data_IF_609697095651
#
_entry.id   IF_609697095651
#
_cell.length_a   1.000
_cell.length_b   1.000
_cell.length_c   1.000
_cell.angle_alpha   90.00
_cell.angle_beta   90.00
_cell.angle_gamma   90.00
#
_symmetry.space_group_name_H-M   'P 1'
#
loop_
_entity.id
_entity.type
_entity.pdbx_description
1 polymer ?
#
# COMPACT_ATOMS: atom_id res chain seq x y z
N UNK A 1 -6.24 26.10 -6.67
CA UNK A 1 -5.92 25.74 -7.42
C UNK A 1 -4.93 24.01 -7.22
N UNK A 2 -5.09 22.95 -7.11
CA UNK A 2 -4.34 22.38 -6.73
C UNK A 2 -3.47 21.40 -7.41
N UNK A 3 -2.42 21.43 -7.42
CA UNK A 3 -0.91 21.11 -8.18
C UNK A 3 -1.64 19.89 -9.21
N UNK A 4 -1.37 20.28 -10.31
CA UNK A 4 -1.73 19.16 -11.47
C UNK A 4 -0.10 19.11 -12.51
N UNK A 5 0.14 17.48 -12.32
CA UNK A 5 1.38 17.21 -12.79
C UNK A 5 1.17 17.46 -14.45
N UNK A 6 0.15 17.52 -14.97
CA UNK A 6 0.40 17.16 -16.70
C UNK A 6 0.65 18.31 -17.27
N UNK A 7 0.55 19.62 -16.58
CA UNK A 7 1.45 20.66 -17.14
C UNK A 7 3.02 20.33 -16.80
N UNK A 8 3.54 20.00 -16.74
CA UNK A 8 5.15 19.82 -16.17
C UNK A 8 6.11 18.14 -17.21
N UNK A 9 5.15 17.36 -16.97
CA UNK A 9 5.89 15.75 -17.02
C UNK A 9 4.92 15.10 -18.39
N UNK A 10 5.60 14.10 -18.77
CA UNK A 10 4.69 13.18 -19.78
C UNK A 10 3.76 11.93 -19.22
N UNK A 11 2.65 12.06 -19.18
CA UNK A 11 1.86 11.17 -18.92
C UNK A 11 2.12 9.53 -19.01
N UNK A 12 2.62 9.04 -19.85
CA UNK A 12 3.06 8.02 -20.22
C UNK A 12 4.21 7.16 -19.50
N UNK A 13 5.52 8.91 -18.69
CA UNK A 13 6.44 8.14 -17.99
C UNK A 13 6.25 8.34 -16.30
N UNK A 14 4.73 8.65 -16.28
CA UNK A 14 4.59 8.39 -14.44
C UNK A 14 4.40 7.05 -14.07
N UNK A 15 4.99 6.54 -13.14
CA UNK A 15 5.12 5.54 -12.29
C UNK A 15 4.04 5.53 -10.83
N UNK A 16 3.16 5.49 -10.68
CA UNK A 16 2.61 5.44 -9.52
C UNK A 16 3.13 4.62 -8.39
N UNK A 17 2.98 4.91 -7.18
CA UNK A 17 4.08 4.54 -6.54
C UNK A 17 3.09 4.25 -5.36
N UNK A 18 1.92 4.48 -4.80
CA UNK A 18 1.35 5.14 -3.70
C UNK A 18 0.01 5.93 -3.97
N UNK A 19 -0.96 5.34 -3.14
CA UNK A 19 -2.13 6.21 -2.61
C UNK A 19 -2.10 6.66 -1.32
N UNK A 20 -2.35 8.25 -1.49
CA UNK A 20 -2.16 9.11 0.00
C UNK A 20 -3.49 8.90 0.36
N UNK A 21 -4.46 9.24 0.07
CA UNK A 21 -6.06 9.45 0.40
C UNK A 21 -6.95 8.78 -0.96
N UNK A 22 -7.89 9.19 -0.33
CA UNK A 22 -9.04 8.92 -0.87
C UNK A 22 -10.31 9.56 -0.84
N UNK A 23 -10.88 10.76 -1.80
CA UNK A 23 -12.25 11.19 -1.18
C UNK A 23 -13.75 9.96 -1.16
N UNK A 24 -14.29 10.43 -1.03
CA UNK A 24 -15.57 10.09 -1.01
C UNK A 24 -16.01 9.72 -2.76
N UNK A 25 -17.18 8.65 -3.20
CA UNK A 25 -17.65 8.66 -4.14
C UNK A 25 -18.53 9.87 -4.99
N UNK A 26 -18.24 10.39 -6.10
CA UNK A 26 -18.98 11.16 -6.37
C UNK A 26 -19.57 11.17 -7.79
N UNK A 27 -20.58 11.53 -8.90
CA UNK A 27 -20.90 11.33 -9.84
C UNK A 27 -20.52 12.50 -10.75
N UNK A 28 -19.65 12.71 -11.94
CA UNK A 28 -19.21 13.84 -12.40
C UNK A 28 -20.61 14.18 -13.12
N UNK A 29 -20.72 15.81 -13.16
CA UNK A 29 -21.88 16.59 -14.28
C UNK A 29 -21.70 16.61 -15.67
N UNK A 30 -20.41 16.54 -16.00
CA UNK A 30 -19.85 16.16 -17.44
C UNK A 30 -19.03 16.34 -17.24
N UNK A 31 -17.64 15.32 -18.26
CA UNK A 31 -16.48 15.29 -19.31
C UNK A 31 -16.71 16.67 -20.10
N UNK A 32 -15.63 17.55 -20.38
CA UNK A 32 -15.65 18.67 -21.09
C UNK A 32 -14.86 17.77 -22.31
N UNK A 33 -15.02 17.74 -23.62
CA UNK A 33 -14.22 17.33 -24.67
C UNK A 33 -13.92 18.66 -24.59
N UNK A 34 -12.30 19.29 -25.31
CA UNK A 34 -11.70 20.14 -26.06
C UNK A 34 -12.20 20.76 -27.52
N UNK A 35 -12.97 21.75 -27.49
CA UNK A 35 -13.37 22.23 -28.80
C UNK A 35 -12.16 22.04 -29.70
N UNK A 36 -12.28 20.82 -30.84
CA UNK A 36 -11.64 20.39 -32.14
C UNK A 36 -11.63 19.12 -32.52
N UNK A 37 -11.75 18.47 -31.10
CA UNK A 37 -11.76 16.66 -31.03
C UNK A 37 -12.84 16.02 -32.34
N UNK A 38 -13.01 15.70 -33.35
CA UNK A 38 -13.30 15.10 -34.69
C UNK A 38 -15.28 14.91 -33.67
N UNK A 39 -16.01 15.34 -34.46
CA UNK A 39 -17.50 15.19 -34.54
C UNK A 39 -18.26 14.44 -32.88
N UNK A 40 -17.81 14.97 -31.89
CA UNK A 40 -18.28 14.21 -30.49
C UNK A 40 -19.68 14.11 -30.54
N UNK A 41 -20.25 15.15 -31.15
CA UNK A 41 -22.22 15.09 -30.88
C UNK A 41 -22.37 13.70 -32.30
N UNK A 42 -22.10 13.25 -32.89
CA UNK A 42 -22.20 12.23 -33.42
C UNK A 42 -22.22 11.11 -32.65
N UNK A 43 -20.89 10.93 -32.45
CA UNK A 43 -20.34 9.69 -31.40
C UNK A 43 -21.35 9.68 -29.98
N UNK A 44 -21.31 10.65 -29.14
CA UNK A 44 -22.41 11.23 -28.19
C UNK A 44 -23.66 10.66 -28.25
N UNK A 45 -24.65 10.93 -29.53
CA UNK A 45 -25.89 10.46 -29.98
C UNK A 45 -25.55 8.86 -30.24
N UNK A 46 -24.42 8.33 -30.80
CA UNK A 46 -24.86 6.85 -30.90
C UNK A 46 -24.42 6.26 -29.32
N UNK A 47 -23.91 6.47 -28.42
CA UNK A 47 -23.55 6.27 -27.19
C UNK A 47 -24.73 6.36 -26.33
N UNK A 48 -25.73 7.24 -26.36
CA UNK A 48 -26.86 7.19 -25.66
C UNK A 48 -27.84 6.72 -25.69
N UNK A 49 -28.03 5.52 -27.06
CA UNK A 49 -28.70 4.82 -27.67
C UNK A 49 -27.87 3.35 -26.45
N UNK A 50 -26.89 3.34 -26.23
CA UNK A 50 -26.77 1.98 -24.81
C UNK A 50 -26.03 2.82 -23.62
N UNK A 51 -26.92 2.67 -22.75
CA UNK A 51 -27.20 2.73 -21.29
C UNK A 51 -26.31 4.29 -20.86
N UNK A 52 -27.11 5.27 -20.52
CA UNK A 52 -27.07 6.21 -19.62
C UNK A 52 -26.79 5.29 -18.03
N UNK A 53 -25.37 4.98 -17.98
CA UNK A 53 -24.94 4.72 -16.88
C UNK A 53 -24.47 5.48 -16.16
N UNK A 54 -24.27 6.16 -15.33
CA UNK A 54 -23.93 7.33 -14.56
C UNK A 54 -22.69 6.31 -13.50
N UNK A 55 -21.39 7.00 -14.27
CA UNK A 55 -20.41 5.78 -13.23
C UNK A 55 -20.16 6.88 -12.02
N UNK A 56 -19.92 6.39 -10.96
CA UNK A 56 -19.10 7.05 -9.85
C UNK A 56 -18.08 6.84 -10.09
N UNK A 57 -17.40 8.16 -9.27
CA UNK A 57 -15.45 8.45 -9.51
C UNK A 57 -14.81 8.68 -7.70
N UNK A 58 -13.74 8.83 -7.96
CA UNK A 58 -13.06 8.94 -6.60
C UNK A 58 -12.06 9.91 -6.80
N UNK A 59 -11.74 10.97 -6.31
CA UNK A 59 -10.28 11.63 -6.28
C UNK A 59 -9.57 11.24 -5.33
N UNK A 60 -8.44 10.79 -6.03
CA UNK A 60 -6.97 9.70 -5.56
C UNK A 60 -5.93 10.72 -5.28
N UNK A 61 -5.31 10.96 -4.20
CA UNK A 61 -4.23 11.68 -4.06
C UNK A 61 -3.05 10.50 -4.16
N UNK A 62 -2.46 10.54 -5.23
CA UNK A 62 -1.30 9.98 -6.09
C UNK A 62 0.05 11.01 -5.03
N UNK A 63 0.98 9.59 -4.78
CA UNK A 63 2.41 9.57 -4.82
C UNK A 63 2.87 9.08 -6.23
N UNK A 64 3.98 9.61 -7.06
CA UNK A 64 4.56 8.87 -7.65
C UNK A 64 5.86 8.48 -7.93
N UNK A 65 6.48 7.41 -8.02
CA UNK A 65 7.69 6.93 -7.75
C UNK A 65 8.83 8.15 -8.31
N UNK A 66 8.87 9.02 -9.08
CA UNK A 66 9.77 9.91 -9.72
C UNK A 66 9.79 11.19 -8.72
N UNK A 67 9.11 11.15 -7.80
CA UNK A 67 8.72 12.26 -7.19
C UNK A 67 8.83 12.40 -5.92
N UNK A 68 8.94 13.65 -4.77
CA UNK A 68 8.76 13.22 -3.42
C UNK A 68 7.32 13.69 -3.37
N UNK A 69 6.75 13.22 -1.86
CA UNK A 69 5.55 13.21 -1.61
C UNK A 69 4.84 14.98 -1.61
N UNK A 70 5.78 16.23 -1.23
CA UNK A 70 5.28 16.89 -1.81
C UNK A 70 4.99 17.26 -2.73
N UNK A 71 4.99 16.59 -3.98
CA UNK A 71 4.96 16.62 -5.27
C UNK A 71 3.62 15.61 -5.81
N UNK A 72 2.69 15.49 -4.43
CA UNK A 72 1.97 14.35 -5.01
C UNK A 72 0.35 15.33 -5.55
N UNK A 73 -0.31 14.32 -6.45
CA UNK A 73 -1.31 15.11 -7.30
C UNK A 73 -2.61 14.60 -6.97
N UNK A 74 -3.81 15.29 -6.87
CA UNK A 74 -5.10 14.55 -7.19
C UNK A 74 -5.27 14.53 -8.29
N UNK A 75 -5.88 13.27 -8.67
CA UNK A 75 -6.18 12.52 -9.70
C UNK A 75 -7.47 11.81 -9.94
N UNK A 76 -8.45 12.12 -11.12
CA UNK A 76 -10.02 11.65 -10.92
C UNK A 76 -9.73 9.89 -12.11
N UNK A 77 -10.56 9.14 -11.30
CA UNK A 77 -10.55 7.63 -11.17
C UNK A 77 -11.52 7.23 -11.29
N UNK A 78 -12.01 6.18 -11.78
CA UNK A 78 -13.11 5.38 -11.92
C UNK A 78 -13.19 4.76 -10.88
N UNK A 79 -14.22 4.43 -10.44
CA UNK A 79 -14.42 3.25 -9.10
C UNK A 79 -14.21 1.66 -9.66
N UNK A 80 -14.47 1.75 -11.12
CA UNK A 80 -14.36 0.27 -11.45
C UNK A 80 -13.82 0.17 -12.48
N UNK A 81 -12.61 -1.15 -12.45
CA UNK A 81 -12.03 -1.14 -13.62
C UNK A 81 -12.95 -1.77 -14.82
N UNK A 82 -14.31 -2.70 -14.37
CA UNK A 82 -14.91 -2.83 -16.05
C UNK A 82 -15.65 -2.01 -16.50
N UNK A 83 -15.96 -0.73 -16.08
CA UNK A 83 -15.90 0.20 -16.63
C UNK A 83 -15.18 0.70 -17.70
N UNK A 84 -14.18 1.03 -16.91
CA UNK A 84 -12.72 1.31 -18.24
C UNK A 84 -12.10 0.15 -19.12
N UNK A 85 -12.88 -0.97 -19.25
CA UNK A 85 -12.51 -2.33 -20.16
C UNK A 85 -13.17 -2.20 -20.89
N UNK A 86 -14.42 -1.51 -20.95
CA UNK A 86 -16.19 -1.59 -21.96
C UNK A 86 -15.94 -0.43 -23.05
N UNK A 87 -15.06 0.65 -22.24
CA UNK A 87 -14.69 1.54 -23.12
C UNK A 87 -13.98 1.44 -24.78
N UNK A 88 -14.36 1.98 -25.67
CA UNK A 88 -13.66 1.96 -27.05
C UNK A 88 -11.83 2.08 -26.53
N UNK A 89 -11.15 1.61 -26.97
CA UNK A 89 -9.61 2.01 -27.16
C UNK A 89 -9.22 3.55 -28.04
N UNK A 90 -9.92 4.33 -28.75
CA UNK A 90 -9.76 5.65 -29.53
C UNK A 90 -10.62 6.58 -28.55
N UNK A 91 -11.10 6.44 -27.66
CA UNK A 91 -11.89 7.59 -27.03
C UNK A 91 -11.34 9.26 -25.99
N UNK A 92 -10.06 8.65 -25.42
CA UNK A 92 -9.67 9.73 -24.13
C UNK A 92 -8.11 9.96 -24.85
N UNK A 93 -7.84 10.74 -26.06
CA UNK A 93 -6.58 11.10 -26.29
C UNK A 93 -6.61 12.81 -25.51
N UNK A 94 -7.79 13.63 -25.20
CA UNK A 94 -7.99 14.67 -24.65
C UNK A 94 -9.10 15.00 -23.97
N UNK A 95 -9.83 14.20 -23.14
CA UNK A 95 -10.91 14.22 -22.31
C UNK A 95 -10.39 15.33 -20.79
N UNK A 96 -11.37 16.42 -20.66
CA UNK A 96 -11.34 16.91 -19.06
C UNK A 96 -12.27 15.95 -18.34
N UNK A 97 -11.36 16.20 -16.76
CA UNK A 97 -12.11 15.79 -15.54
C UNK A 97 -13.17 17.02 -15.56
N UNK A 98 -13.99 16.60 -14.43
CA UNK A 98 -14.72 17.50 -14.22
C UNK A 98 -14.57 18.90 -13.72
N UNK A 99 -13.16 18.70 -13.14
CA UNK A 99 -12.33 19.91 -12.67
C UNK A 99 -11.94 20.70 -13.37
N UNK A 100 -11.58 20.07 -15.14
CA UNK A 100 -11.14 21.05 -16.14
C UNK A 100 -9.39 20.17 -16.30
N UNK A 101 -9.04 18.93 -15.42
CA UNK A 101 -7.83 18.68 -15.37
C UNK A 101 -7.59 17.48 -16.49
N UNK A 102 -6.72 17.26 -17.26
CA UNK A 102 -6.20 16.40 -18.23
C UNK A 102 -6.13 14.79 -17.98
N UNK A 103 -7.56 13.90 -18.22
CA UNK A 103 -7.77 12.43 -17.99
C UNK A 103 -6.34 11.86 -18.03
N UNK A 104 -6.26 11.16 -17.26
CA UNK A 104 -4.36 10.11 -17.28
C UNK A 104 -4.96 9.07 -18.63
N UNK A 105 -3.64 8.58 -18.78
CA UNK A 105 -3.85 7.03 -20.04
C UNK A 105 -4.64 6.34 -19.47
N UNK A 106 -5.02 5.49 -19.85
CA UNK A 106 -6.10 4.45 -19.10
C UNK A 106 -5.36 3.64 -18.75
N UNK A 107 -3.97 3.32 -19.57
CA UNK A 107 -2.79 2.29 -18.89
C UNK A 107 -3.02 2.43 -17.02
N UNK A 108 -2.56 4.23 -17.18
CA UNK A 108 -2.24 4.43 -15.40
C UNK A 108 -3.61 4.41 -15.14
N UNK A 109 -4.64 4.74 -15.17
CA UNK A 109 -5.90 5.04 -14.73
C UNK A 109 -6.29 3.24 -14.25
N UNK A 110 -6.19 2.28 -14.95
CA UNK A 110 -6.24 1.21 -14.47
C UNK A 110 -5.33 0.48 -13.58
N UNK A 111 -4.09 0.96 -13.35
CA UNK A 111 -3.05 1.09 -12.19
C UNK A 111 -3.68 1.24 -11.08
N UNK A 112 -4.02 2.61 -11.10
CA UNK A 112 -4.59 3.59 -9.83
C UNK A 112 -5.72 2.94 -9.45
N UNK A 113 -6.70 2.52 -9.96
CA UNK A 113 -7.89 1.72 -9.80
C UNK A 113 -7.37 0.53 -8.60
N UNK A 114 -6.35 -0.37 -9.51
CA UNK A 114 -5.91 -1.62 -8.61
C UNK A 114 -5.29 -0.65 -7.20
N UNK A 115 -4.36 0.18 -6.89
CA UNK A 115 -3.87 0.63 -5.89
C UNK A 115 -4.75 1.07 -5.06
N UNK A 116 -6.38 1.71 -5.53
CA UNK A 116 -6.96 2.14 -4.99
C UNK A 116 -7.87 1.29 -3.95
N UNK A 117 -8.23 -0.08 -4.48
CA UNK A 117 -8.67 -1.30 -4.14
C UNK A 117 -8.26 -1.35 -3.13
N UNK A 118 -6.61 -1.67 -3.19
CA UNK A 118 -5.59 -2.51 -2.22
C UNK A 118 -5.95 -1.86 -0.79
N UNK A 119 -5.82 -0.01 -1.31
CA UNK A 119 -5.51 0.83 -0.12
C UNK A 119 -7.06 0.73 0.54
N UNK A 120 -8.30 0.37 0.04
CA UNK A 120 -9.07 0.45 0.71
C UNK A 120 -9.43 -0.62 1.52
N UNK A 121 -8.99 -1.98 0.68
CA UNK A 121 -8.99 -3.35 1.49
C UNK A 121 -7.95 -2.81 2.94
N UNK A 122 -6.82 -2.54 2.84
CA UNK A 122 -5.85 -2.39 3.76
C UNK A 122 -6.46 -1.45 5.08
N UNK A 123 -6.98 -0.04 4.65
CA UNK A 123 -7.45 0.49 5.43
C UNK A 123 -9.27 0.08 6.43
N UNK A 124 -10.04 -0.79 5.64
CA UNK A 124 -11.20 -1.60 5.72
C UNK A 124 -10.48 -2.17 7.24
N UNK A 125 -9.48 -2.96 7.07
CA UNK A 125 -8.76 -4.07 7.56
C UNK A 125 -7.91 -3.72 8.81
N UNK A 126 -7.65 -2.53 8.90
CA UNK A 126 -7.09 -1.75 10.04
C UNK A 126 -8.15 -1.41 10.83
N UNK A 127 -8.89 -0.75 10.42
CA UNK A 127 -10.41 -0.14 11.08
C UNK A 127 -11.03 -1.74 11.72
N UNK A 128 -11.25 -2.26 11.00
CA UNK A 128 -11.80 -3.80 12.00
C UNK A 128 -10.96 -4.30 12.89
N UNK A 129 -9.67 -4.44 13.13
CA UNK A 129 -8.67 -4.87 13.80
C UNK A 129 -8.51 -3.61 15.03
N UNK A 130 -9.06 -2.65 15.00
CA UNK A 130 -8.98 -1.35 15.87
C UNK A 130 -10.02 -1.22 16.18
N UNK A 131 -11.30 -1.56 15.36
CA UNK A 131 -12.50 -0.94 16.59
C UNK A 131 -12.92 -2.01 17.49
N UNK A 132 -12.14 -3.49 16.84
CA UNK A 132 -12.81 -4.31 17.32
C UNK A 132 -14.65 -4.99 16.36
N UNK A 133 -14.53 -6.21 16.42
CA UNK A 133 -15.76 -6.41 15.72
C UNK A 133 -17.12 -5.97 16.56
N UNK A 134 -17.84 -4.79 16.22
CA UNK A 134 -18.66 -4.09 16.82
C UNK A 134 -20.32 -5.24 16.92
N UNK A 135 -20.19 -5.53 17.71
CA UNK A 135 -21.45 -6.25 17.82
C UNK A 135 -21.35 -7.37 19.30
N UNK A 136 -20.39 -8.17 20.12
CA UNK A 136 -20.02 -8.64 20.76
C UNK A 136 -20.07 -8.04 22.09
N UNK A 137 -20.85 -8.70 23.36
CA UNK A 137 -20.87 -8.15 24.59
C UNK A 137 -19.79 -8.47 25.26
N UNK A 138 -19.24 -7.19 26.25
CA UNK A 138 -18.16 -7.06 27.26
C UNK A 138 -17.38 -8.37 27.76
N UNK A 139 -18.35 -9.58 27.83
CA UNK A 139 -17.95 -10.51 28.66
C UNK A 139 -17.00 -11.44 27.66
N UNK A 140 -17.67 -11.73 26.09
CA UNK A 140 -16.86 -12.50 25.00
C UNK A 140 -16.18 -12.13 24.65
N UNK A 141 -15.39 -11.01 25.23
CA UNK A 141 -13.49 -10.68 25.06
C UNK A 141 -12.65 -11.37 25.71
N UNK A 142 -13.05 -11.42 27.01
CA UNK A 142 -12.00 -12.20 27.47
C UNK A 142 -12.22 -13.62 27.20
N UNK A 143 -12.90 -14.05 26.37
CA UNK A 143 -12.85 -15.62 25.58
C UNK A 143 -12.51 -15.40 24.29
N UNK A 144 -12.39 -15.07 23.51
CA UNK A 144 -12.16 -14.15 22.30
C UNK A 144 -10.77 -13.97 22.02
N UNK A 145 -10.07 -13.39 22.87
CA UNK A 145 -8.41 -12.94 22.50
C UNK A 145 -7.12 -14.21 21.71
N UNK A 146 -7.63 -15.70 21.70
CA UNK A 146 -7.58 -16.07 21.18
C UNK A 146 -7.96 -16.38 19.56
N UNK A 147 -7.10 -15.18 18.58
CA UNK A 147 -7.16 -15.46 17.41
C UNK A 147 -6.80 -16.81 16.89
N UNK A 148 -7.73 -17.43 15.79
CA UNK A 148 -7.70 -19.16 15.72
C UNK A 148 -5.77 -19.03 15.55
N UNK A 149 -5.26 -20.10 16.30
CA UNK A 149 -3.87 -20.22 15.68
C UNK A 149 -3.77 -20.72 14.26
N UNK A 150 -2.85 -19.70 14.23
CA UNK A 150 -1.86 -19.75 12.87
C UNK A 150 -1.67 -21.01 12.65
N UNK A 151 -1.90 -21.58 11.05
CA UNK A 151 -1.24 -22.80 11.16
C UNK A 151 -0.03 -23.35 11.26
N UNK A 152 0.89 -23.83 12.30
CA UNK A 152 1.87 -23.87 12.65
C UNK A 152 2.58 -23.70 11.12
N UNK A 153 2.94 -22.65 10.56
CA UNK A 153 3.89 -22.56 9.54
C UNK A 153 5.88 -23.37 10.22
N UNK A 154 6.32 -23.76 9.35
CA UNK A 154 7.63 -23.98 10.17
C UNK A 154 8.77 -23.19 9.30
N UNK A 155 10.03 -22.62 10.16
CA UNK A 155 10.24 -21.54 9.45
C UNK A 155 11.66 -21.95 8.71
N UNK A 156 11.37 -23.72 8.79
CA UNK A 156 11.97 -23.76 7.59
C UNK A 156 11.45 -24.16 6.33
N UNK A 157 10.72 -23.50 6.04
CA UNK A 157 10.00 -23.56 4.84
C UNK A 157 10.39 -22.52 3.89
N UNK A 158 10.77 -20.97 4.94
CA UNK A 158 11.19 -19.79 4.59
C UNK A 158 12.63 -19.59 4.96
N UNK A 159 12.98 -20.12 5.47
CA UNK A 159 14.60 -20.10 5.64
C UNK A 159 15.22 -21.51 5.65
N UNK A 160 15.46 -22.08 4.43
CA UNK A 160 16.15 -23.08 4.13
C UNK A 160 17.46 -23.43 4.65
N UNK A 161 17.71 -24.19 5.89
CA UNK A 161 19.03 -23.97 6.40
C UNK A 161 19.87 -23.62 7.30
N UNK A 162 20.93 -23.14 7.25
CA UNK A 162 21.84 -22.58 7.76
C UNK A 162 22.18 -20.96 7.76
N UNK A 163 21.60 -20.93 6.16
CA UNK A 163 21.72 -19.92 5.45
C UNK A 163 20.75 -18.62 5.38
N UNK A 164 20.86 -17.33 5.54
CA UNK A 164 20.28 -16.55 5.32
C UNK A 164 19.31 -16.23 4.10
N UNK A 165 17.98 -15.87 4.01
CA UNK A 165 17.37 -15.82 2.64
C UNK A 165 18.09 -14.69 1.67
N UNK A 166 18.13 -14.84 0.44
CA UNK A 166 18.39 -13.95 -0.68
C UNK A 166 18.00 -12.62 -0.87
N UNK A 167 16.30 -12.85 0.09
CA UNK A 167 15.99 -11.09 -0.26
C UNK A 167 16.32 -9.98 0.93
N UNK A 168 16.96 -10.89 1.97
CA UNK A 168 17.54 -9.85 3.53
C UNK A 168 18.78 -9.18 3.11
N UNK A 169 18.94 -7.84 3.26
CA UNK A 169 19.90 -6.87 2.69
C UNK A 169 19.70 -6.18 1.60
N UNK A 170 18.90 -6.51 0.50
CA UNK A 170 18.51 -6.42 -1.13
C UNK A 170 19.67 -6.26 -2.05
N UNK A 171 20.40 -7.61 -1.42
CA UNK A 171 21.82 -7.77 -2.47
C UNK A 171 22.35 -7.72 -1.84
N UNK A 172 23.17 -6.50 -0.95
CA UNK A 172 23.88 -6.10 -0.08
C UNK A 172 24.81 -7.52 0.30
N UNK A 173 26.55 -7.24 0.34
CA UNK A 173 26.88 -8.07 1.02
C UNK A 173 26.52 -8.41 2.52
N UNK A 174 25.67 -7.47 3.49
CA UNK A 174 25.58 -7.87 4.65
C UNK A 174 24.93 -9.16 4.96
N UNK A 175 25.53 -9.74 5.78
CA UNK A 175 25.24 -10.91 6.28
C UNK A 175 24.56 -10.75 7.87
N UNK A 176 23.63 -11.73 8.22
CA UNK A 176 23.95 -11.70 9.67
C UNK A 176 24.36 -12.58 10.68
N UNK A 177 24.51 -12.53 11.57
CA UNK A 177 25.63 -12.84 12.53
C UNK A 177 25.17 -14.52 12.48
N UNK A 178 25.27 -15.96 13.32
CA UNK A 178 24.73 -17.10 13.64
C UNK A 178 23.40 -16.76 14.96
N UNK A 179 23.96 -15.99 15.71
CA UNK A 179 23.10 -15.76 16.46
C UNK A 179 21.87 -14.32 16.57
N UNK A 180 22.27 -14.43 15.72
CA UNK A 180 21.10 -12.84 14.76
C UNK A 180 20.15 -13.80 14.14
N UNK A 181 20.50 -14.92 13.61
CA UNK A 181 19.71 -15.55 12.42
C UNK A 181 18.62 -16.41 13.71
N UNK A 182 19.64 -17.16 14.45
CA UNK A 182 18.45 -17.88 15.36
C UNK A 182 17.59 -16.65 16.65
N UNK A 183 17.79 -15.69 16.95
CA UNK A 183 16.95 -14.77 17.21
C UNK A 183 16.20 -14.40 16.47
N UNK A 184 16.09 -14.01 15.58
CA UNK A 184 15.13 -13.95 14.28
C UNK A 184 13.96 -15.09 13.95
N UNK A 185 14.64 -16.57 14.06
CA UNK A 185 14.31 -17.45 13.88
C UNK A 185 12.98 -17.64 15.16
N UNK A 186 13.62 -17.67 16.58
CA UNK A 186 12.61 -17.54 17.70
C UNK A 186 11.38 -16.26 17.67
N UNK A 187 11.99 -15.23 17.27
CA UNK A 187 11.12 -14.19 17.06
C UNK A 187 9.75 -14.27 15.75
N UNK A 188 10.23 -14.64 15.03
CA UNK A 188 9.54 -15.50 13.93
C UNK A 188 8.06 -16.40 14.43
N UNK A 189 8.94 -17.69 15.10
CA UNK A 189 7.97 -18.71 15.68
C UNK A 189 7.52 -18.01 16.87
N UNK A 190 7.70 -16.94 17.65
CA UNK A 190 6.50 -16.21 18.75
C UNK A 190 5.49 -15.40 18.42
N UNK A 191 5.80 -15.08 17.11
CA UNK A 191 4.88 -14.04 16.04
C UNK A 191 3.87 -15.32 16.02
N UNK A 192 4.00 -16.20 14.77
CA UNK A 192 3.15 -17.25 14.65
C UNK A 192 2.23 -17.55 15.81
N UNK A 193 2.89 -18.07 16.86
CA UNK A 193 2.36 -18.30 17.96
C UNK A 193 1.32 -17.52 18.97
N UNK A 194 1.61 -15.73 18.36
CA UNK A 194 0.60 -15.07 18.72
C UNK A 194 0.99 -14.43 20.63
N UNK A 195 2.79 -14.92 20.38
CA UNK A 195 3.24 -14.54 21.82
C UNK A 195 3.78 -13.58 21.99
N UNK A 196 3.92 -12.67 23.08
CA UNK A 196 4.59 -11.87 23.58
C UNK A 196 5.93 -11.61 23.80
N UNK A 197 6.99 -11.02 23.40
CA UNK A 197 8.37 -11.76 23.50
C UNK A 197 9.48 -10.29 24.04
N UNK A 198 10.37 -10.28 24.64
CA UNK A 198 11.22 -9.46 25.12
C UNK A 198 12.50 -10.26 24.98
N UNK A 199 13.28 -9.22 24.19
CA UNK A 199 14.53 -9.23 23.51
C UNK A 199 15.27 -8.79 24.41
N UNK A 200 15.82 -9.54 25.28
CA UNK A 200 16.87 -9.73 26.32
C UNK A 200 18.39 -9.69 26.48
N UNK A 201 18.79 -9.56 25.17
CA UNK A 201 20.42 -9.49 24.20
C UNK A 201 21.17 -8.47 24.87
N UNK A 202 22.31 -8.39 25.11
CA UNK A 202 23.20 -7.50 25.21
C UNK A 202 23.43 -6.39 24.35
N UNK A 203 23.58 -5.01 24.89
CA UNK A 203 23.98 -4.19 24.29
C UNK A 203 24.83 -3.98 22.95
N UNK A 204 24.41 -3.74 21.66
CA UNK A 204 25.44 -3.94 20.53
C UNK A 204 25.29 -4.97 19.75
N UNK A 205 24.39 -6.38 20.35
CA UNK A 205 24.38 -7.68 19.62
C UNK A 205 23.46 -7.33 18.19
N UNK A 206 22.94 -5.89 17.73
CA UNK A 206 22.36 -5.92 16.92
C UNK A 206 20.43 -6.35 16.82
N UNK A 207 19.99 -5.86 17.94
CA UNK A 207 18.33 -6.18 18.70
C UNK A 207 17.81 -5.36 17.40
N UNK A 208 18.13 -4.18 17.18
CA UNK A 208 17.61 -3.79 16.22
C UNK A 208 17.21 -3.99 14.45
N UNK A 209 18.51 -4.87 13.97
CA UNK A 209 18.91 -5.69 13.26
C UNK A 209 17.32 -7.19 12.55
N UNK A 210 17.66 -7.27 14.11
CA UNK A 210 17.09 -9.16 14.09
C UNK A 210 15.24 -8.40 14.41
N UNK A 211 14.97 -7.36 14.90
CA UNK A 211 13.67 -6.67 14.67
C UNK A 211 13.53 -6.15 13.33
N UNK A 212 14.17 -5.44 12.63
CA UNK A 212 13.75 -5.13 10.89
C UNK A 212 13.60 -6.54 10.23
N UNK A 213 14.75 -7.53 10.17
CA UNK A 213 14.55 -8.65 9.59
C UNK A 213 13.28 -9.13 9.59
N UNK A 214 13.07 -9.35 11.18
CA UNK A 214 11.52 -10.24 10.97
C UNK A 214 10.41 -9.50 10.24
N UNK A 215 10.36 -8.25 10.61
CA UNK A 215 9.09 -7.18 9.63
C UNK A 215 9.10 -7.33 8.04
N UNK A 216 10.64 -7.38 7.41
CA UNK A 216 10.56 -8.01 6.31
C UNK A 216 11.09 -8.99 6.06
N UNK A 217 11.45 -10.31 6.51
CA UNK A 217 10.50 -11.38 6.28
C UNK A 217 8.95 -11.73 6.69
N UNK A 218 8.31 -11.14 7.54
CA UNK A 218 6.81 -11.12 7.87
C UNK A 218 6.26 -10.91 6.40
N UNK A 219 6.61 -8.79 6.05
CA UNK A 219 5.88 -8.37 4.55
C UNK A 219 6.12 -9.49 3.86
N UNK A 220 7.64 -9.69 3.68
CA UNK A 220 7.72 -10.81 2.08
C UNK A 220 6.85 -11.82 2.11
N UNK A 221 6.63 -12.60 3.49
CA UNK A 221 5.46 -13.78 3.16
C UNK A 221 4.50 -13.11 2.88
N UNK A 222 3.83 -11.80 2.72
CA UNK A 222 2.22 -11.70 1.94
C UNK A 222 2.66 -11.13 0.93
N UNK A 223 3.94 -10.70 0.29
CA UNK A 223 4.21 -10.13 -0.85
C UNK A 223 4.47 -11.05 -2.13
N UNK A 224 5.04 -12.07 -1.83
CA UNK A 224 5.06 -13.62 -2.84
C UNK A 224 3.60 -14.37 -2.89
N UNK A 225 2.72 -14.66 -1.44
CA UNK A 225 1.75 -15.04 -1.75
C UNK A 225 0.55 -14.07 -2.62
N UNK A 226 1.04 -12.93 -2.37
CA UNK A 226 -0.13 -11.93 -3.05
C UNK A 226 0.24 -11.75 -5.11
N UNK A 227 1.45 -11.96 -5.13
CA UNK A 227 2.02 -11.78 -6.65
C UNK A 227 1.82 -13.50 -7.22
N UNK A 228 2.03 -14.52 -6.67
CA UNK A 228 1.44 -15.74 -7.23
C UNK A 228 -0.20 -16.13 -7.25
N UNK A 229 -0.98 -15.60 -6.38
CA UNK A 229 -2.05 -16.31 -6.16
C UNK A 229 -2.71 -14.69 -6.62
N UNK A 230 -3.14 -14.62 -7.40
CA UNK A 230 -4.65 -13.32 -7.71
C UNK A 230 -5.40 -13.59 -6.92
N UNK A 231 -5.77 -15.19 -7.01
CA UNK A 231 -7.44 -15.74 -6.49
C UNK A 231 -7.69 -16.20 -5.36
N UNK A 232 -6.94 -15.77 -4.06
CA UNK A 232 -7.15 -17.12 -2.93
C UNK A 232 -7.73 -15.63 -2.25
N UNK A 233 -8.91 -15.84 -1.83
CA UNK A 233 -9.70 -14.87 -0.59
C UNK A 233 -9.06 -15.41 1.00
N UNK A 234 -8.24 -15.60 1.15
CA UNK A 234 -7.53 -16.51 2.21
C UNK A 234 -6.28 -16.24 2.85
N UNK A 235 -5.57 -15.13 2.31
CA UNK A 235 -4.71 -15.25 3.69
C UNK A 235 -5.65 -13.46 4.09
N UNK A 236 -6.18 -13.39 4.96
CA UNK A 236 -6.69 -12.01 6.39
C UNK A 236 -5.33 -11.26 5.40
N UNK A 237 -5.62 -10.12 4.68
CA UNK A 237 -4.85 -9.04 4.61
C UNK A 237 -4.09 -8.23 5.71
N UNK A 238 -5.43 -8.64 6.70
CA UNK A 238 -4.95 -7.63 8.06
C UNK A 238 -4.14 -8.72 9.18
N UNK A 239 -3.61 -9.83 8.58
CA UNK A 239 -2.63 -10.58 9.56
C UNK A 239 -1.24 -9.75 9.86
N UNK A 240 -0.85 -9.04 8.69
CA UNK A 240 0.23 -8.34 8.76
C UNK A 240 0.31 -7.01 8.43
N UNK A 241 -0.29 -6.43 9.59
CA UNK A 241 -0.75 -4.75 9.55
C UNK A 241 0.80 -3.73 9.45
N UNK A 242 0.31 -2.74 9.46
CA UNK A 242 1.24 -1.89 9.68
C UNK A 242 2.14 -1.85 11.17
N UNK A 243 3.35 -1.82 10.88
CA UNK A 243 4.44 -2.30 12.01
C UNK A 243 4.63 -0.87 12.63
N UNK A 244 4.17 -0.50 14.09
CA UNK A 244 4.82 0.47 15.32
C UNK A 244 6.08 0.15 15.59
N UNK A 245 7.29 1.10 15.59
CA UNK A 245 8.06 0.96 16.38
C UNK A 245 8.07 2.57 17.02
N UNK A 246 8.26 2.51 18.24
CA UNK A 246 8.53 3.63 19.17
C UNK A 246 9.99 2.95 19.78
N UNK A 247 10.51 4.34 19.67
CA UNK A 247 12.17 4.20 19.69
C UNK A 247 12.30 5.81 20.34
N UNK A 248 13.46 6.52 21.41
CA UNK A 248 14.28 7.20 21.78
C UNK A 248 14.11 8.12 20.45
N UNK A 249 14.23 9.57 20.38
CA UNK A 249 14.13 10.39 19.70
C UNK A 249 16.07 10.50 18.71
N UNK A 250 16.78 10.11 20.04
CA UNK A 250 18.00 10.28 19.37
C UNK A 250 18.67 9.30 18.18
N UNK A 251 17.66 8.00 18.80
CA UNK A 251 17.74 6.76 17.65
C UNK A 251 16.87 6.42 16.24
N UNK A 252 16.00 7.90 16.30
CA UNK A 252 15.20 7.45 14.66
C UNK A 252 16.05 7.32 13.88
N UNK A 253 17.22 7.70 13.39
CA UNK A 253 17.86 8.29 12.43
C UNK A 253 18.64 6.78 12.36
N UNK A 254 19.46 6.49 13.01
CA UNK A 254 19.84 4.84 12.86
C UNK A 254 19.08 3.83 12.79
N UNK A 255 18.07 3.90 13.21
CA UNK A 255 16.35 3.21 12.78
C UNK A 255 16.11 3.22 11.42
N UNK A 256 16.08 4.23 10.70
CA UNK A 256 15.94 4.60 9.52
C UNK A 256 17.21 3.92 8.93
N UNK A 257 18.34 4.63 8.88
CA UNK A 257 19.47 3.71 7.83
C UNK A 257 19.60 2.34 8.03
N UNK A 258 19.18 1.54 9.21
CA UNK A 258 19.40 -0.03 9.72
C UNK A 258 18.14 -0.19 8.59
N UNK A 259 17.08 0.20 8.62
CA UNK A 259 16.14 -0.21 7.63
C UNK A 259 16.16 0.10 6.22
N UNK A 260 16.85 1.23 5.53
CA UNK A 260 17.42 0.71 4.07
C UNK A 260 18.47 0.07 3.76
N UNK A 261 18.79 -0.25 4.62
CA UNK A 261 19.94 -1.32 4.43
C UNK A 261 19.25 -3.03 4.31
N UNK A 262 18.86 -2.84 5.58
CA UNK A 262 17.96 -4.29 5.84
C UNK A 262 16.87 -4.35 5.28
N UNK A 263 16.26 -3.73 4.57
CA UNK A 263 15.02 -3.72 4.19
C UNK A 263 14.37 -2.87 3.00
N UNK A 264 15.10 -2.55 2.11
CA UNK A 264 15.03 -1.35 1.25
C UNK A 264 13.89 -1.08 0.76
N UNK A 265 13.22 -2.52 0.58
CA UNK A 265 12.12 -2.56 -0.20
C UNK A 265 10.68 -2.27 0.83
N UNK A 266 11.10 -1.76 2.17
CA UNK A 266 9.68 -1.89 3.29
C UNK A 266 9.98 -0.57 3.59
N UNK A 267 8.92 -0.26 3.05
CA UNK A 267 7.95 1.39 3.74
C UNK A 267 8.50 1.70 4.91
N UNK A 268 9.26 2.94 5.17
CA UNK A 268 9.32 3.32 6.81
C UNK A 268 9.11 4.69 6.57
N UNK A 269 8.36 5.24 7.88
CA UNK A 269 7.66 6.55 7.71
C UNK A 269 7.97 7.26 9.25
N UNK A 270 8.57 8.17 9.32
CA UNK A 270 8.95 8.69 10.45
C UNK A 270 8.25 9.77 10.85
N UNK A 271 7.65 9.30 12.17
CA UNK A 271 6.64 10.21 12.22
C UNK A 271 7.14 11.33 13.99
N UNK A 272 7.85 11.97 13.36
CA UNK A 272 8.66 12.99 14.54
C UNK A 272 8.37 14.74 13.95
N UNK A 273 8.67 15.52 14.97
CA UNK A 273 8.98 16.88 14.42
C UNK A 273 7.72 17.29 14.71
N UNK A 274 7.83 18.56 14.86
CA UNK A 274 6.65 19.71 15.16
C UNK A 274 5.39 19.42 14.68
N UNK A 275 4.29 20.42 14.69
CA UNK A 275 2.45 20.17 14.75
C UNK A 275 2.76 19.99 13.01
N UNK A 276 3.45 21.07 12.43
CA UNK A 276 3.17 21.43 10.31
C UNK A 276 3.90 20.12 10.51
N UNK A 277 4.91 19.82 10.27
CA UNK A 277 5.76 18.68 10.07
C UNK A 277 4.64 17.04 10.00
N UNK A 278 4.11 17.14 11.11
CA UNK A 278 3.41 16.18 11.21
C UNK A 278 2.07 16.05 10.65
N UNK A 279 1.66 17.28 10.34
CA UNK A 279 0.27 17.68 9.63
C UNK A 279 0.60 17.12 7.98
N UNK A 280 1.59 17.39 7.75
CA UNK A 280 2.14 16.68 6.32
C UNK A 280 2.29 14.77 5.92
N UNK A 281 2.63 14.21 7.67
CA UNK A 281 2.64 12.84 7.43
C UNK A 281 1.05 12.35 7.98
N UNK A 282 -0.16 13.23 8.20
CA UNK A 282 -1.04 12.64 8.31
C UNK A 282 -2.02 13.16 7.13
#
# INVERSE_FOLDING_TARGET
MKPYIINLADPESLIPERILDISDEFVPDQFEARHGCLDIDKVLNEAKTSSDTIVPHHEILVQWSQLGISQATWETVEVDSAYLEALPRTRFVDCLDPCGRRLLPRTLRRRLINLTHLFCVQRAVMLCDALGTCGKSRKDLHAQGASKPRKEKNWRDVWHGDEQPKYIAGGSSARLHPYQTEGVRWLWQAYHKRTGVILGDEMGLGKTVQVIVLFYSLWKEVHIYQIEYIFLPKIQLGDIGPFLVVAPLSTLENWEREFQLWAPQLRVEVYSGDKLTRATIR
#
